data_IF_685193183456
#
_entry.id   IF_685193183456
#
_cell.length_a   1.000
_cell.length_b   1.000
_cell.length_c   1.000
_cell.angle_alpha   90.00
_cell.angle_beta   90.00
_cell.angle_gamma   90.00
#
_symmetry.space_group_name_H-M   'P 1'
#
loop_
_entity.id
_entity.type
_entity.pdbx_description
1 polymer ?
#
# COMPACT_ATOMS: atom_id res chain seq x y z
N UNK A 1 -2.05 24.14 -3.86
CA UNK A 1 -1.28 23.62 -4.88
C UNK A 1 0.30 22.88 -4.85
N UNK A 2 0.39 21.25 -4.71
CA UNK A 2 1.34 20.95 -4.47
C UNK A 2 2.59 21.51 -5.41
N UNK A 3 3.61 22.20 -5.19
CA UNK A 3 4.88 22.82 -5.68
C UNK A 3 5.51 21.90 -6.68
N UNK A 4 5.93 23.25 -7.53
CA UNK A 4 6.68 21.89 -8.72
C UNK A 4 8.54 21.12 -8.12
N UNK A 5 7.93 21.15 -7.26
CA UNK A 5 9.54 20.32 -6.56
C UNK A 5 9.62 19.18 -5.78
N UNK A 6 7.66 18.49 -5.55
CA UNK A 6 7.46 17.42 -4.92
C UNK A 6 7.65 16.22 -5.69
N UNK A 7 9.00 15.87 -5.82
CA UNK A 7 9.46 14.75 -6.51
C UNK A 7 9.16 13.52 -5.62
N UNK A 8 8.06 12.53 -6.25
CA UNK A 8 7.69 10.86 -5.74
C UNK A 8 8.57 9.77 -6.50
N UNK A 9 9.56 9.90 -5.64
CA UNK A 9 10.47 8.10 -6.23
C UNK A 9 9.54 6.72 -5.57
N UNK A 10 9.21 6.16 -6.87
CA UNK A 10 8.82 4.84 -6.62
C UNK A 10 9.28 3.78 -6.65
N UNK A 11 9.30 3.02 -5.77
CA UNK A 11 10.50 1.47 -5.87
C UNK A 11 9.43 0.42 -5.85
N UNK A 12 9.41 -0.26 -6.69
CA UNK A 12 8.89 -1.58 -6.51
C UNK A 12 9.88 -3.21 -5.90
N UNK A 13 9.36 -3.51 -4.49
CA UNK A 13 9.73 -4.54 -4.20
C UNK A 13 8.54 -5.88 -4.74
N UNK A 14 9.79 -6.87 -4.86
CA UNK A 14 8.88 -7.91 -5.28
C UNK A 14 8.64 -9.11 -4.05
N UNK A 15 7.25 -9.11 -3.53
CA UNK A 15 6.89 -10.06 -2.53
C UNK A 15 7.44 -11.51 -2.05
N UNK A 16 8.54 -11.85 -3.30
CA UNK A 16 8.70 -12.98 -2.48
C UNK A 16 10.25 -13.01 -2.03
N UNK A 17 9.95 -14.08 -1.25
CA UNK A 17 10.91 -14.45 0.09
C UNK A 17 12.59 -13.92 -0.58
N UNK A 18 12.82 -14.88 -1.23
CA UNK A 18 13.97 -14.53 -1.77
C UNK A 18 14.76 -12.69 -2.59
N UNK A 19 13.62 -11.69 -2.21
CA UNK A 19 13.70 -10.44 -2.37
C UNK A 19 13.44 -9.57 -0.95
N UNK A 20 13.32 -10.26 -0.04
CA UNK A 20 13.58 -9.68 1.36
C UNK A 20 14.41 -8.97 1.63
N UNK A 21 15.63 -9.34 1.10
CA UNK A 21 16.81 -8.47 1.79
C UNK A 21 16.71 -6.64 1.27
N UNK A 22 15.97 -7.02 -0.16
CA UNK A 22 16.05 -5.25 -0.50
C UNK A 22 15.30 -4.93 0.17
N UNK A 23 14.11 -5.33 0.93
CA UNK A 23 13.33 -4.58 2.04
C UNK A 23 14.04 -3.63 2.67
N UNK A 24 14.89 -3.66 3.48
CA UNK A 24 15.69 -3.29 4.79
C UNK A 24 16.35 -1.94 4.37
N UNK A 25 16.64 -1.97 2.94
CA UNK A 25 17.59 -0.89 2.33
C UNK A 25 16.44 0.34 1.77
N UNK A 26 15.38 -0.22 1.55
CA UNK A 26 14.00 0.56 0.70
C UNK A 26 13.40 0.95 1.83
N UNK A 27 13.20 0.56 3.53
CA UNK A 27 12.54 1.29 4.36
C UNK A 27 13.40 2.11 4.81
N UNK A 28 14.60 2.45 4.81
CA UNK A 28 15.13 3.55 5.31
C UNK A 28 15.05 4.66 4.59
N UNK A 29 14.52 5.48 5.19
CA UNK A 29 13.92 6.92 4.48
C UNK A 29 12.39 6.53 3.61
N UNK A 30 11.81 5.76 3.60
CA UNK A 30 10.80 6.09 3.14
C UNK A 30 9.42 6.66 3.59
N UNK A 31 8.90 7.64 2.81
CA UNK A 31 7.56 8.25 3.46
C UNK A 31 6.31 7.35 3.94
N UNK A 32 5.90 6.13 2.88
CA UNK A 32 4.76 5.64 3.06
C UNK A 32 5.31 4.38 2.15
N UNK A 33 4.11 3.10 2.10
CA UNK A 33 4.16 2.01 1.11
C UNK A 33 2.75 1.41 0.36
N UNK A 34 2.87 1.38 -0.70
CA UNK A 34 1.40 0.88 -1.36
C UNK A 34 1.69 -0.81 -0.87
N UNK A 35 0.73 -1.40 -0.29
CA UNK A 35 0.64 -3.20 -0.44
C UNK A 35 -0.65 -3.62 -1.70
N UNK A 36 0.45 -3.55 -2.67
CA UNK A 36 -0.42 -4.22 -4.01
C UNK A 36 -1.28 -5.74 -3.86
N UNK A 37 -2.50 -5.97 -3.54
CA UNK A 37 -3.09 -7.45 -3.19
C UNK A 37 -3.64 -7.89 -4.33
N UNK A 38 -3.70 -9.28 -4.67
CA UNK A 38 -4.37 -9.93 -5.63
C UNK A 38 -5.49 -10.18 -4.65
N UNK A 39 -6.69 -10.41 -4.86
CA UNK A 39 -8.63 -11.34 -3.73
C UNK A 39 -8.00 -12.21 -3.85
N UNK A 40 -7.51 -13.10 -4.94
CA UNK A 40 -7.34 -14.71 -4.94
C UNK A 40 -6.52 -15.29 -4.17
N UNK A 41 -5.76 -14.71 -3.73
CA UNK A 41 -4.06 -14.92 -3.08
C UNK A 41 -4.06 -13.59 -1.40
N UNK A 42 -4.96 -13.94 -1.34
CA UNK A 42 -4.83 -12.71 -0.13
C UNK A 42 -3.60 -13.17 1.14
N UNK A 43 -3.79 -13.70 1.01
CA UNK A 43 -2.42 -14.73 2.38
C UNK A 43 -1.29 -14.50 1.77
N UNK A 44 -0.51 -14.36 0.46
CA UNK A 44 0.61 -13.71 0.59
C UNK A 44 0.92 -12.31 0.68
N UNK A 45 -0.09 -11.50 0.87
CA UNK A 45 -0.02 -10.45 1.11
C UNK A 45 0.10 -10.00 2.62
N UNK A 46 0.16 -10.88 3.85
CA UNK A 46 0.68 -11.26 5.13
C UNK A 46 1.41 -10.12 5.88
N UNK A 47 2.69 -11.37 4.91
CA UNK A 47 3.65 -10.98 5.44
C UNK A 47 4.27 -9.45 5.12
N UNK A 48 4.03 -8.95 4.07
CA UNK A 48 4.11 -7.49 3.65
C UNK A 48 3.74 -6.06 4.71
N UNK A 49 2.40 -6.54 5.13
CA UNK A 49 1.74 -5.69 6.00
C UNK A 49 2.30 -5.89 7.17
N UNK A 50 2.46 -7.15 7.72
CA UNK A 50 3.07 -7.32 9.03
C UNK A 50 4.28 -6.84 8.97
N UNK A 51 5.00 -6.68 8.30
CA UNK A 51 6.39 -6.26 8.27
C UNK A 51 6.51 -4.89 8.22
N UNK A 52 5.63 -3.99 7.54
CA UNK A 52 5.17 -2.64 7.18
C UNK A 52 4.39 -2.28 8.78
N UNK A 53 3.41 -2.87 9.52
CA UNK A 53 3.56 -2.61 10.86
C UNK A 53 4.81 -2.53 11.73
N UNK A 54 4.94 -4.06 11.91
CA UNK A 54 6.54 -4.32 12.64
C UNK A 54 7.49 -3.10 12.64
N UNK A 55 8.01 -2.05 11.42
CA UNK A 55 8.17 -1.02 11.17
C UNK A 55 7.58 0.27 11.48
N UNK A 56 6.60 -0.32 11.93
CA UNK A 56 5.61 1.45 12.11
C UNK A 56 5.77 2.14 10.37
N UNK A 57 5.88 1.48 9.27
CA UNK A 57 5.75 2.50 8.18
C UNK A 57 4.25 2.83 8.06
N UNK A 58 4.00 3.69 7.45
CA UNK A 58 2.39 4.16 7.16
C UNK A 58 2.72 3.61 5.79
N UNK A 59 1.27 2.92 5.62
CA UNK A 59 1.00 2.51 4.03
C UNK A 59 -0.86 2.40 3.74
N UNK A 60 -0.91 2.29 2.67
CA UNK A 60 -2.28 1.50 2.02
C UNK A 60 -2.33 0.02 1.38
N UNK A 61 -3.65 -0.27 1.06
CA UNK A 61 -4.03 -1.29 0.91
C UNK A 61 -4.93 -1.02 -0.51
N UNK A 62 -3.99 -1.61 -1.91
CA UNK A 62 -4.55 -1.51 -2.98
C UNK A 62 -5.13 -2.58 -3.53
N UNK A 63 -6.38 -3.34 -3.47
CA UNK A 63 -6.99 -4.09 -4.13
C UNK A 63 -7.01 -4.40 -5.81
N UNK A 64 -5.93 -4.92 -6.38
CA UNK A 64 -5.75 -5.01 -7.96
C UNK A 64 -6.98 -6.47 -8.40
N UNK A 65 -7.37 -5.52 -9.58
CA UNK A 65 -8.28 -6.16 -10.08
C UNK A 65 -7.38 -7.19 -11.01
N UNK A 66 -7.41 -8.46 -10.36
CA UNK A 66 -6.92 -9.72 -11.78
C UNK A 66 -8.14 -10.42 -12.33
N UNK A 67 -9.41 -10.05 -12.40
CA UNK A 67 -10.40 -10.76 -12.57
C UNK A 67 -10.50 -11.74 -11.88
N UNK A 68 -10.80 -11.51 -10.37
CA UNK A 68 -11.20 -12.21 -9.64
C UNK A 68 -12.43 -12.85 -9.00
N UNK A 69 -12.98 -13.22 -7.79
CA UNK A 69 -14.21 -13.02 -7.22
C UNK A 69 -14.43 -11.46 -6.46
N UNK A 70 -15.78 -11.10 -6.75
CA UNK A 70 -15.79 -9.86 -6.01
C UNK A 70 -16.15 -10.14 -4.48
N UNK A 71 -15.17 -9.42 -3.57
CA UNK A 71 -15.23 -9.31 -1.97
C UNK A 71 -15.75 -8.05 -1.88
N UNK A 72 -16.61 -8.05 -0.67
CA UNK A 72 -16.21 -6.76 0.23
C UNK A 72 -15.66 -6.21 1.01
N UNK A 73 -15.23 -4.88 0.73
CA UNK A 73 -14.56 -3.95 1.87
C UNK A 73 -14.13 -4.75 2.65
N UNK A 74 -15.41 -5.26 3.95
CA UNK A 74 -15.32 -5.71 5.25
C UNK A 74 -14.62 -7.12 5.20
N UNK A 75 -14.78 -8.25 3.99
CA UNK A 75 -14.05 -9.47 3.97
C UNK A 75 -12.63 -9.28 3.55
N UNK A 76 -12.21 -7.98 3.22
CA UNK A 76 -11.26 -8.01 2.56
C UNK A 76 -9.88 -7.73 3.60
N UNK A 77 -10.63 -6.81 4.94
CA UNK A 77 -10.21 -6.16 6.28
C UNK A 77 -9.80 -7.27 6.88
N UNK A 78 -11.14 -8.09 7.46
CA UNK A 78 -11.00 -9.53 8.14
C UNK A 78 -10.03 -9.93 7.57
N UNK A 79 -10.15 -10.80 6.02
CA UNK A 79 -8.99 -11.18 5.58
C UNK A 79 -7.26 -10.87 6.10
N UNK A 80 -7.12 -9.56 5.64
CA UNK A 80 -5.98 -9.41 6.20
C UNK A 80 -5.45 -8.34 7.17
N UNK A 81 -7.06 -8.79 8.76
CA UNK A 81 -6.50 -8.27 9.91
C UNK A 81 -6.21 -6.96 9.79
N UNK A 82 -6.92 -5.96 9.12
CA UNK A 82 -5.88 -4.47 8.47
C UNK A 82 -7.32 -3.51 9.26
N UNK A 83 -6.23 -2.90 9.99
CA UNK A 83 -7.10 -1.74 10.87
C UNK A 83 -8.19 -1.04 9.51
N UNK A 84 -8.81 -0.42 10.42
CA UNK A 84 -10.00 0.78 9.99
C UNK A 84 -8.89 2.24 9.20
N UNK A 85 -7.88 2.43 10.10
CA UNK A 85 -7.10 3.69 9.78
C UNK A 85 -6.60 3.51 8.65
N UNK A 86 -6.14 2.22 8.20
CA UNK A 86 -5.79 2.13 7.00
C UNK A 86 -6.65 2.38 5.59
N UNK A 87 -5.81 2.91 4.81
CA UNK A 87 -6.89 3.17 3.29
C UNK A 87 -6.82 1.90 2.54
N UNK A 88 -8.16 1.08 2.03
CA UNK A 88 -8.23 0.44 1.45
C UNK A 88 -8.51 0.79 0.31
N UNK A 89 -8.36 0.53 -1.14
CA UNK A 89 -8.54 1.45 -2.30
C UNK A 89 -8.79 -0.03 -3.29
N UNK A 90 -9.32 -0.09 -3.87
CA UNK A 90 -9.79 -0.62 -5.58
C UNK A 90 -9.12 -0.16 -6.40
N UNK A 91 -7.99 -0.89 -7.74
CA UNK A 91 -7.38 -0.41 -8.58
C UNK A 91 -7.03 -1.62 -9.68
N UNK A 92 -6.98 -0.88 -10.81
CA UNK A 92 -6.36 -1.65 -11.86
C UNK A 92 -4.92 -1.12 -12.54
N UNK A 93 -4.02 -1.66 -11.59
CA UNK A 93 -2.70 -1.58 -12.11
C UNK A 93 -2.42 -1.31 -13.88
N UNK A 94 -3.17 -1.22 -14.49
CA UNK A 94 -2.97 -1.71 -15.91
C UNK A 94 -3.42 0.20 -16.05
N UNK A 95 -4.31 0.59 -15.68
CA UNK A 95 -4.93 1.67 -15.63
C UNK A 95 -3.81 2.42 -14.93
N UNK A 96 -3.66 3.72 -16.25
CA UNK A 96 -2.73 4.63 -15.12
C UNK A 96 -3.28 6.08 -14.51
N UNK A 97 -4.75 5.68 -14.35
CA UNK A 97 -5.70 6.70 -13.80
C UNK A 97 -6.18 6.32 -12.42
N UNK A 98 -6.52 5.06 -12.69
CA UNK A 98 -5.92 4.11 -11.48
C UNK A 98 -5.16 3.99 -10.77
N UNK A 99 -3.88 3.67 -11.20
CA UNK A 99 -2.36 4.04 -10.51
C UNK A 99 -2.38 5.35 -9.86
N UNK A 100 -2.98 6.21 -10.66
CA UNK A 100 -2.75 7.75 -10.16
C UNK A 100 -3.14 7.55 -8.83
N UNK A 101 -4.55 7.18 -8.84
CA UNK A 101 -5.74 7.55 -7.48
C UNK A 101 -4.67 6.45 -6.92
N UNK A 102 -4.43 5.90 -6.32
CA UNK A 102 -3.88 4.81 -5.38
C UNK A 102 -2.49 5.58 -5.14
N UNK A 103 -1.59 6.40 -5.76
CA UNK A 103 -0.81 6.95 -4.95
C UNK A 103 -0.88 8.22 -4.38
N UNK A 104 -2.14 9.22 -5.15
CA UNK A 104 -2.50 10.38 -4.27
C UNK A 104 -3.29 9.41 -3.03
N UNK A 105 -3.92 8.68 -2.79
CA UNK A 105 -4.65 7.91 -1.68
C UNK A 105 -3.76 7.96 -0.48
N UNK A 106 -2.51 7.09 -0.85
CA UNK A 106 -0.72 7.24 -0.09
C UNK A 106 -0.85 9.07 0.66
N UNK A 107 -0.53 9.87 -0.19
CA UNK A 107 0.25 10.78 -0.33
C UNK A 107 -1.02 11.26 0.52
N UNK A 108 -2.02 11.70 0.45
CA UNK A 108 -3.15 11.63 1.37
C UNK A 108 -3.10 11.73 2.84
N UNK A 109 -3.37 9.88 2.46
CA UNK A 109 -2.92 9.25 3.73
C UNK A 109 -1.96 9.90 4.87
N UNK A 110 -0.51 10.12 3.96
CA UNK A 110 0.52 10.39 4.57
C UNK A 110 0.85 12.10 5.10
N UNK A 111 -0.14 12.72 4.86
CA UNK A 111 -0.31 13.79 4.98
C UNK A 111 -1.28 14.09 6.31
N UNK A 112 -2.41 13.98 6.36
CA UNK A 112 -3.11 13.09 7.17
C UNK A 112 -2.57 12.99 9.17
N UNK A 113 -1.80 11.63 8.12
CA UNK A 113 -1.20 11.43 9.65
C UNK A 113 0.05 12.61 9.79
N UNK A 114 0.79 13.37 9.33
CA UNK A 114 1.71 14.32 9.08
C UNK A 114 0.90 15.04 10.14
N UNK A 115 -0.20 16.07 9.81
CA UNK A 115 -0.70 16.68 10.76
C UNK A 115 -1.37 16.52 12.37
N UNK A 116 -1.70 14.99 11.84
CA UNK A 116 -2.26 14.54 13.46
C UNK A 116 -1.48 14.52 14.24
N UNK A 117 0.25 14.57 14.11
CA UNK A 117 1.12 14.67 14.55
C UNK A 117 1.69 15.66 15.56
N UNK A 118 1.46 17.17 14.89
CA UNK A 118 1.21 18.56 15.24
C UNK A 118 0.85 18.55 16.42
#
# INVERSE_FOLDING_TARGET
TLDARSVLYLFGAPGQERFWFLWDRLFSGTLGAVVLVDTRRLADSWYAIDRLEHHGTPFIVACNDFGGPLHSEQQIREALDLSEDVPLVECDARDRSSSKYVLITLVEHLAALSAARL
#
